data_IF_522469050333
#
_entry.id   IF_522469050333
#
_cell.length_a   1.000
_cell.length_b   1.000
_cell.length_c   1.000
_cell.angle_alpha   90.00
_cell.angle_beta   90.00
_cell.angle_gamma   90.00
#
_symmetry.space_group_name_H-M   'P 1'
#
loop_
_entity.id
_entity.type
_entity.pdbx_description
1 polymer ?
#
# COMPACT_ATOMS: atom_id res chain seq x y z
N UNK A 1 -1.19 5.66 -22.28
CA UNK A 1 -1.66 5.35 -21.24
C UNK A 1 -1.31 7.00 -20.51
N UNK A 2 -2.00 7.05 -19.38
CA UNK A 2 -1.98 8.28 -18.26
C UNK A 2 -2.26 7.50 -17.02
N UNK A 3 -1.60 8.70 -15.70
CA UNK A 3 -1.62 8.50 -14.49
C UNK A 3 -3.35 8.61 -14.32
N UNK A 4 -4.11 7.87 -13.78
CA UNK A 4 -5.54 8.61 -13.12
C UNK A 4 -5.57 8.79 -11.75
N UNK A 5 -4.87 8.20 -11.14
CA UNK A 5 -5.05 8.64 -9.42
C UNK A 5 -3.57 8.38 -9.14
N UNK A 6 -3.27 9.12 -8.01
CA UNK A 6 -2.51 8.66 -6.98
C UNK A 6 -2.55 8.99 -5.71
N UNK A 7 -2.35 7.96 -4.49
CA UNK A 7 -2.41 7.98 -3.20
C UNK A 7 -1.52 7.53 -2.32
N UNK A 8 -1.20 8.28 -1.26
CA UNK A 8 -0.44 8.06 -0.06
C UNK A 8 -0.93 7.42 1.21
N UNK A 9 -0.15 6.64 2.25
CA UNK A 9 -1.05 6.19 3.21
C UNK A 9 -0.47 6.74 4.65
N UNK A 10 -0.59 7.52 4.65
CA UNK A 10 0.98 7.71 5.80
C UNK A 10 0.98 7.26 7.12
N UNK A 11 -0.27 6.75 7.09
CA UNK A 11 -0.40 5.49 8.72
C UNK A 11 -0.65 4.28 8.09
N UNK A 12 0.08 3.28 8.72
CA UNK A 12 -0.35 1.94 8.16
C UNK A 12 -1.18 1.28 8.45
N UNK A 13 -1.66 0.79 7.35
CA UNK A 13 -3.67 -0.08 7.48
C UNK A 13 -4.54 1.37 7.84
N UNK A 14 -4.13 2.56 8.10
CA UNK A 14 -5.49 3.35 7.59
C UNK A 14 -5.67 3.57 6.37
N UNK A 15 -6.53 4.78 6.03
CA UNK A 15 -7.22 5.59 5.35
C UNK A 15 -6.42 5.98 4.28
N UNK A 16 -6.37 5.56 2.97
CA UNK A 16 -5.67 6.68 2.11
C UNK A 16 -5.86 7.81 1.68
N UNK A 17 -5.02 8.58 1.06
CA UNK A 17 -5.20 10.13 0.36
C UNK A 17 -5.08 10.51 -0.68
N UNK A 18 -6.05 10.82 -1.49
CA UNK A 18 -5.46 10.85 -2.84
C UNK A 18 -5.11 12.09 -3.23
N UNK A 19 -4.09 12.10 -4.43
CA UNK A 19 -3.01 13.44 -4.25
C UNK A 19 -3.36 14.02 -5.74
N UNK A 20 -3.34 15.06 -6.27
CA UNK A 20 -3.66 15.86 -7.74
C UNK A 20 -1.94 15.78 -8.50
N UNK A 21 -1.10 15.83 -7.15
CA UNK A 21 0.37 15.30 -7.46
C UNK A 21 1.42 15.21 -6.50
N UNK A 22 2.50 14.02 -6.96
CA UNK A 22 2.97 13.61 -5.57
C UNK A 22 4.41 13.90 -6.09
N UNK A 23 5.73 14.21 -5.12
CA UNK A 23 7.10 13.64 -5.28
C UNK A 23 7.40 12.82 -5.43
N UNK A 24 8.45 12.64 -6.03
CA UNK A 24 9.01 10.88 -5.53
C UNK A 24 10.50 10.93 -5.48
N UNK A 25 10.83 10.03 -4.38
CA UNK A 25 12.32 10.09 -3.89
C UNK A 25 12.42 8.59 -3.86
N UNK A 26 13.70 8.30 -3.14
CA UNK A 26 14.71 6.77 -3.07
C UNK A 26 12.97 5.85 -2.23
N UNK A 27 12.39 6.35 -1.58
CA UNK A 27 11.62 5.74 -0.53
C UNK A 27 10.54 5.47 -0.99
N UNK A 28 10.06 5.98 -2.35
CA UNK A 28 8.38 6.17 -3.16
C UNK A 28 8.01 7.32 -3.13
N UNK A 29 6.79 7.70 -2.26
CA UNK A 29 6.11 8.79 -2.36
C UNK A 29 5.84 9.59 -0.74
N UNK A 30 6.89 10.98 -0.75
CA UNK A 30 6.92 11.31 0.51
C UNK A 30 5.49 10.98 1.53
N UNK A 31 6.06 11.08 3.03
CA UNK A 31 4.42 10.72 3.30
C UNK A 31 3.98 9.34 3.65
N UNK A 32 4.54 8.44 2.74
CA UNK A 32 3.96 7.13 2.69
C UNK A 32 4.50 6.06 3.47
N UNK A 33 3.57 5.85 4.49
CA UNK A 33 3.68 4.37 5.19
C UNK A 33 4.91 4.90 6.33
N UNK A 34 5.00 6.23 6.57
CA UNK A 34 5.87 6.81 7.31
C UNK A 34 5.30 6.93 8.83
N UNK A 35 4.01 6.10 9.38
CA UNK A 35 3.72 5.82 10.34
C UNK A 35 3.07 4.80 10.72
N UNK A 36 3.23 4.24 12.28
CA UNK A 36 2.58 2.50 11.97
C UNK A 36 1.87 2.52 13.64
N UNK A 37 0.94 1.59 13.44
CA UNK A 37 0.67 1.64 14.74
C UNK A 37 0.92 0.28 15.82
N UNK A 38 1.93 0.01 16.69
CA UNK A 38 2.53 -1.42 17.42
C UNK A 38 1.47 -1.21 18.68
N UNK A 39 1.74 -2.95 18.98
CA UNK A 39 1.51 -3.26 20.20
C UNK A 39 2.64 -2.81 21.20
N UNK A 40 2.73 -2.89 22.80
CA UNK A 40 3.46 -2.19 23.91
C UNK A 40 4.78 -3.35 23.45
N UNK A 41 4.82 -4.44 22.91
CA UNK A 41 6.10 -4.92 22.91
C UNK A 41 6.71 -4.64 21.43
N UNK A 42 6.19 -3.91 20.21
CA UNK A 42 6.55 -3.54 19.10
C UNK A 42 5.95 -4.29 17.86
N UNK A 43 5.64 -4.91 17.99
CA UNK A 43 4.83 -6.27 16.91
C UNK A 43 3.65 -4.83 16.40
N UNK A 44 3.86 -4.73 14.93
CA UNK A 44 3.56 -4.18 14.42
C UNK A 44 1.71 -4.92 13.95
N UNK A 45 0.52 -3.59 14.10
CA UNK A 45 -0.97 -3.89 14.25
C UNK A 45 -1.39 -3.64 12.61
N UNK A 46 -2.03 -4.67 12.07
CA UNK A 46 -2.86 -4.07 11.23
C UNK A 46 -4.42 -4.27 10.72
N UNK A 47 -5.12 -3.61 10.00
CA UNK A 47 -6.69 -4.10 9.59
C UNK A 47 -6.78 -5.41 9.32
N UNK A 48 -5.74 -7.05 9.79
CA UNK A 48 -6.11 -7.91 10.50
C UNK A 48 -6.76 -8.62 10.98
N UNK A 49 -6.04 -7.95 11.95
CA UNK A 49 -6.35 -7.62 13.47
C UNK A 49 -7.00 -6.73 13.76
N UNK A 50 -7.19 -5.75 13.70
CA UNK A 50 -7.83 -4.24 14.48
C UNK A 50 -8.32 -3.65 13.29
N UNK A 51 -9.92 -4.37 12.63
CA UNK A 51 -10.31 -3.38 11.15
C UNK A 51 -10.64 -1.84 11.46
N UNK A 52 -10.95 -1.56 12.60
CA UNK A 52 -11.00 0.25 12.74
C UNK A 52 -9.74 0.72 12.26
N UNK A 53 -8.79 0.02 12.18
CA UNK A 53 -7.50 1.01 11.46
C UNK A 53 -7.93 1.63 10.34
N UNK A 54 -8.73 0.98 9.47
CA UNK A 54 -9.19 1.50 8.03
C UNK A 54 -10.08 2.80 8.03
N UNK A 55 -10.83 2.93 9.61
CA UNK A 55 -11.74 4.39 10.02
C UNK A 55 -10.88 5.20 10.45
N UNK A 56 -9.36 5.38 10.81
CA UNK A 56 -8.76 6.39 10.62
C UNK A 56 -8.06 7.22 9.79
N UNK A 57 -8.55 8.43 9.82
CA UNK A 57 -8.17 9.28 8.58
C UNK A 57 -6.94 10.55 8.96
N UNK A 58 -6.14 10.20 8.14
CA UNK A 58 -4.82 11.24 8.83
C UNK A 58 -4.80 12.55 7.78
N UNK A 59 -4.27 13.66 8.58
CA UNK A 59 -4.56 14.76 7.75
C UNK A 59 -2.83 15.85 8.00
N UNK A 60 -2.64 15.45 7.03
CA UNK A 60 -1.10 16.30 7.13
C UNK A 60 -1.62 17.78 7.98
N UNK A 61 -0.57 18.16 8.64
CA UNK A 61 -0.53 19.75 8.81
C UNK A 61 0.90 20.45 8.59
N UNK A 62 1.00 21.07 9.16
CA UNK A 62 2.67 21.93 8.94
C UNK A 62 3.46 21.28 9.54
N UNK A 63 3.14 21.59 10.91
CA UNK A 63 4.38 20.75 11.76
C UNK A 63 3.52 19.08 12.83
N UNK A 64 2.15 19.09 12.81
CA UNK A 64 1.90 17.65 13.06
C UNK A 64 1.08 16.98 11.71
N UNK A 65 0.38 16.19 12.45
CA UNK A 65 -0.61 15.71 11.84
C UNK A 65 -1.94 15.14 12.63
N UNK A 66 -2.94 15.37 12.35
CA UNK A 66 -3.99 15.06 13.25
C UNK A 66 -4.92 13.75 12.32
N UNK A 67 -5.03 12.98 13.38
CA UNK A 67 -5.68 11.59 13.16
C UNK A 67 -7.32 11.76 13.43
N UNK A 68 -8.27 11.57 12.51
CA UNK A 68 -9.28 11.73 13.09
C UNK A 68 -10.14 9.89 12.88
N UNK A 69 -11.23 10.13 13.79
CA UNK A 69 -12.18 9.18 13.50
C UNK A 69 -13.54 9.38 13.69
N UNK A 70 -14.60 9.07 12.90
CA UNK A 70 -16.17 9.28 13.77
C UNK A 70 -16.46 8.98 15.04
N UNK A 71 -16.92 9.92 15.36
CA UNK A 71 -17.23 9.41 16.83
C UNK A 71 -15.99 9.47 17.94
N UNK A 72 -15.02 9.91 17.69
CA UNK A 72 -13.59 10.29 18.06
C UNK A 72 -13.33 11.32 18.48
N UNK A 73 -12.70 12.03 19.48
CA UNK A 73 -12.12 13.44 19.93
C UNK A 73 -10.96 13.16 18.35
N UNK A 74 -10.36 14.54 18.02
CA UNK A 74 -9.07 14.79 17.47
C UNK A 74 -8.39 14.40 18.02
N UNK A 75 -7.18 13.36 17.65
CA UNK A 75 -5.79 13.42 17.89
C UNK A 75 -4.59 14.23 17.28
N UNK A 76 -4.31 15.29 17.69
CA UNK A 76 -3.02 15.78 17.46
C UNK A 76 -1.91 15.02 17.31
N UNK A 77 -0.87 15.33 16.60
CA UNK A 77 0.17 14.09 16.79
C UNK A 77 1.60 15.11 16.25
N UNK A 78 2.17 15.58 16.90
CA UNK A 78 3.54 16.13 16.69
C UNK A 78 4.32 15.36 16.50
N UNK A 79 5.58 15.29 15.81
CA UNK A 79 6.78 14.26 15.32
C UNK A 79 7.06 14.14 16.74
N UNK A 80 7.66 12.97 16.53
CA UNK A 80 8.46 12.19 17.65
C UNK A 80 9.59 13.31 17.60
N UNK A 81 9.80 13.23 19.09
CA UNK A 81 11.59 13.17 19.48
C UNK A 81 12.77 12.16 19.22
N UNK A 82 13.56 12.22 18.52
CA UNK A 82 14.09 11.28 18.02
C UNK A 82 15.22 10.68 18.98
N UNK A 83 15.05 11.04 19.51
CA UNK A 83 15.89 10.09 21.01
C UNK A 83 14.38 9.03 21.46
N UNK A 84 13.89 9.84 21.73
CA UNK A 84 12.29 8.50 22.12
C UNK A 84 11.95 7.59 21.12
N UNK A 85 12.42 6.51 21.31
CA UNK A 85 12.65 5.21 20.26
C UNK A 85 12.24 4.37 20.98
N UNK A 86 11.94 3.21 20.28
CA UNK A 86 11.77 1.11 20.58
C UNK A 86 12.14 0.54 19.23
N UNK A 87 12.03 -0.36 19.27
CA UNK A 87 12.68 -1.33 18.40
C UNK A 87 10.94 -1.90 18.19
N UNK A 88 11.11 -1.95 16.49
CA UNK A 88 9.86 -2.23 16.37
C UNK A 88 9.75 -3.43 15.00
N UNK A 89 8.84 -4.53 15.27
CA UNK A 89 9.23 -6.05 14.19
C UNK A 89 7.89 -5.50 12.86
N UNK A 90 8.23 -4.99 11.90
CA UNK A 90 7.82 -5.34 10.81
C UNK A 90 7.70 -6.64 9.88
N UNK A 91 7.38 -7.49 9.55
CA UNK A 91 7.48 -8.58 8.97
C UNK A 91 8.30 -9.31 10.16
N UNK A 92 9.66 -9.39 8.97
CA UNK A 92 10.54 -10.53 9.05
C UNK A 92 12.42 -8.92 9.50
N UNK A 93 11.83 -7.91 9.50
CA UNK A 93 12.39 -6.55 9.57
C UNK A 93 12.62 -6.38 11.05
N UNK A 94 13.21 -5.89 11.90
CA UNK A 94 13.69 -5.20 13.20
C UNK A 94 14.00 -3.83 13.34
N UNK A 95 12.98 -2.73 12.96
CA UNK A 95 13.16 -1.07 12.99
C UNK A 95 13.45 -0.58 14.28
N UNK A 96 14.38 0.13 14.37
CA UNK A 96 14.43 1.06 15.69
C UNK A 96 13.49 2.73 15.27
N UNK A 97 12.51 2.75 16.03
CA UNK A 97 11.52 3.65 15.20
C UNK A 97 11.57 5.01 16.38
N UNK A 98 11.15 6.16 16.02
CA UNK A 98 10.73 6.94 17.07
C UNK A 98 8.89 6.90 17.68
N UNK A 99 8.71 7.22 18.77
CA UNK A 99 7.67 6.84 19.54
C UNK A 99 7.09 8.27 19.39
N UNK A 100 5.72 8.49 19.55
CA UNK A 100 4.66 9.48 19.60
C UNK A 100 5.05 9.71 21.21
N UNK A 101 4.24 10.96 21.34
CA UNK A 101 4.10 11.58 22.70
C UNK A 101 3.39 10.83 23.63
N UNK A 102 3.53 10.81 24.93
CA UNK A 102 2.58 9.59 25.95
C UNK A 102 1.20 9.73 25.74
N UNK A 103 0.39 11.24 25.26
CA UNK A 103 -0.85 11.64 25.41
C UNK A 103 -1.33 10.72 24.35
N UNK A 104 -0.94 11.38 22.99
CA UNK A 104 -1.15 10.82 21.88
C UNK A 104 -1.20 9.23 21.67
N UNK A 105 -0.65 8.76 22.49
CA UNK A 105 -0.18 7.19 22.41
C UNK A 105 -1.58 6.46 23.41
N UNK A 106 -1.83 7.37 24.55
CA UNK A 106 -3.14 7.55 25.27
C UNK A 106 -4.17 7.36 24.62
N UNK A 107 -4.30 8.10 24.13
CA UNK A 107 -5.80 8.64 23.31
C UNK A 107 -6.09 7.66 21.74
N UNK A 108 -5.03 7.27 21.09
CA UNK A 108 -5.06 6.54 20.47
C UNK A 108 -5.41 4.67 21.12
N UNK A 109 -4.94 4.84 22.27
CA UNK A 109 -5.16 3.34 22.83
C UNK A 109 -6.73 3.23 23.34
N UNK A 110 -7.32 4.38 24.01
CA UNK A 110 -8.35 4.59 23.85
C UNK A 110 -9.67 4.32 22.66
N UNK A 111 -8.71 4.80 21.88
CA UNK A 111 -9.52 5.13 20.55
C UNK A 111 -10.28 3.37 20.05
N UNK A 112 -8.79 2.56 19.82
CA UNK A 112 -8.62 1.07 19.68
C UNK A 112 -9.01 0.51 20.83
N UNK A 113 -9.26 0.79 22.34
CA UNK A 113 -9.72 -0.36 23.46
C UNK A 113 -8.82 -1.07 23.19
N UNK A 114 -7.43 -0.68 22.95
CA UNK A 114 -6.04 -1.64 23.71
C UNK A 114 -4.74 -0.91 23.51
N UNK A 115 -4.12 -1.14 24.29
CA UNK A 115 -2.73 -0.60 24.53
C UNK A 115 -2.18 -0.46 23.33
N UNK A 116 -1.49 0.27 22.56
CA UNK A 116 -0.68 0.76 21.47
C UNK A 116 0.18 1.69 21.24
N UNK A 117 0.86 1.74 20.55
CA UNK A 117 2.02 2.70 20.23
C UNK A 117 1.71 3.21 19.27
N UNK A 118 1.95 4.45 18.17
CA UNK A 118 1.64 5.14 17.49
C UNK A 118 3.39 5.48 17.03
N UNK A 119 4.21 4.67 16.48
CA UNK A 119 5.79 5.06 15.68
C UNK A 119 5.84 5.78 14.38
N UNK A 120 7.12 6.34 13.94
CA UNK A 120 7.21 6.64 12.97
C UNK A 120 8.89 6.22 12.42
N UNK A 121 8.70 6.60 10.90
CA UNK A 121 10.19 5.96 10.33
C UNK A 121 10.71 7.45 10.15
N UNK A 122 11.52 7.80 10.82
CA UNK A 122 12.42 9.08 10.88
C UNK A 122 13.45 8.91 10.30
N UNK A 123 14.28 9.96 10.29
CA UNK A 123 15.61 10.42 9.36
C UNK A 123 16.67 9.08 10.08
N UNK A 124 16.46 8.47 11.06
CA UNK A 124 17.17 7.30 11.79
C UNK A 124 16.43 5.93 11.52
N UNK A 125 15.61 5.63 11.36
CA UNK A 125 14.95 4.31 10.91
C UNK A 125 15.65 3.98 9.70
N UNK A 126 16.11 2.78 9.84
CA UNK A 126 16.44 1.98 8.56
C UNK A 126 16.08 0.48 7.72
N UNK A 127 15.36 0.58 7.04
CA UNK A 127 14.81 -0.64 6.37
C UNK A 127 15.14 -0.55 4.58
N UNK A 128 15.37 -2.44 4.56
CA UNK A 128 15.73 -2.37 2.82
C UNK A 128 14.46 -3.18 2.63
N UNK A 129 14.13 -3.31 1.13
CA UNK A 129 12.99 -4.56 0.28
C UNK A 129 14.11 -5.73 0.75
N UNK A 130 13.21 -6.82 0.12
CA UNK A 130 14.05 -7.90 -0.64
C UNK A 130 15.25 -8.05 -1.53
N UNK A 131 15.91 -8.01 -1.21
CA UNK A 131 17.08 -7.81 -2.55
C UNK A 131 17.05 -8.88 -3.74
N UNK A 132 16.44 -9.47 -3.51
CA UNK A 132 16.24 -10.48 -4.67
C UNK A 132 15.39 -9.78 -5.87
N UNK A 133 14.77 -9.05 -5.18
CA UNK A 133 13.64 -8.50 -6.43
C UNK A 133 13.77 -6.73 -6.70
N UNK A 134 14.56 -6.01 -6.02
CA UNK A 134 14.67 -4.79 -5.57
C UNK A 134 15.88 -4.77 -5.89
N UNK A 135 16.87 -5.30 -5.71
CA UNK A 135 18.73 -4.89 -5.74
C UNK A 135 18.41 -4.53 -4.23
N UNK A 136 19.87 -4.72 -4.30
CA UNK A 136 20.74 -4.46 -2.77
C UNK A 136 20.10 -2.78 -2.47
N UNK A 137 20.39 -3.09 -1.04
CA UNK A 137 20.27 -1.42 -0.67
C UNK A 137 18.95 -0.84 -0.72
N UNK A 138 18.22 -1.24 -1.49
CA UNK A 138 16.66 -0.20 -1.80
C UNK A 138 15.99 -0.51 -0.71
N UNK A 139 16.21 1.36 -0.49
CA UNK A 139 15.10 1.36 0.95
C UNK A 139 13.80 1.23 0.44
N UNK A 140 12.93 0.64 2.01
CA UNK A 140 11.69 1.00 2.20
C UNK A 140 11.10 1.62 3.52
N UNK A 141 10.02 2.46 3.65
CA UNK A 141 9.19 2.76 4.92
C UNK A 141 8.60 1.91 5.74
N UNK A 142 7.72 1.65 6.49
CA UNK A 142 6.83 0.58 7.13
C UNK A 142 6.04 0.15 5.69
N UNK A 143 5.64 0.33 4.63
CA UNK A 143 5.38 -0.55 3.19
C UNK A 143 5.62 -2.06 4.17
N UNK A 144 4.65 -2.67 2.81
CA UNK A 144 4.53 -4.28 3.12
C UNK A 144 5.98 -4.66 2.57
N UNK A 145 6.15 -4.60 1.37
CA UNK A 145 7.88 -4.80 0.90
C UNK A 145 8.36 -3.72 -0.07
N UNK A 146 7.91 -2.94 -0.67
CA UNK A 146 8.07 -2.34 -1.87
C UNK A 146 7.84 -0.82 -1.62
N UNK A 147 8.39 0.23 -2.31
CA UNK A 147 7.78 1.69 -2.33
C UNK A 147 6.79 2.05 -2.47
N UNK A 148 5.90 1.24 -3.92
CA UNK A 148 4.85 2.07 -4.77
C UNK A 148 4.30 0.72 -5.38
N UNK A 149 2.87 0.43 -5.52
CA UNK A 149 2.22 -0.73 -5.94
C UNK A 149 1.78 0.39 -7.17
N UNK A 150 1.59 -0.22 -8.38
CA UNK A 150 0.94 0.50 -9.06
C UNK A 150 -0.30 -0.52 -10.06
N UNK A 151 -1.34 -0.14 -9.45
CA UNK A 151 -2.29 -0.81 -10.42
C UNK A 151 -2.99 -0.31 -12.05
N UNK A 152 -3.71 -0.73 -12.85
CA UNK A 152 -4.54 -0.44 -13.69
C UNK A 152 -5.82 -0.01 -13.79
N UNK A 153 -6.87 0.90 -14.46
CA UNK A 153 -8.10 0.87 -14.55
C UNK A 153 -8.76 -0.71 -15.07
N UNK A 154 -8.09 -0.71 -16.44
CA UNK A 154 -8.41 -2.05 -17.11
C UNK A 154 -8.12 -3.13 -16.21
N UNK A 155 -7.47 -3.65 -15.46
CA UNK A 155 -7.47 -4.78 -14.86
C UNK A 155 -8.12 -4.72 -13.65
N UNK A 156 -8.64 -3.55 -13.04
CA UNK A 156 -10.12 -3.25 -11.93
C UNK A 156 -10.98 -3.47 -12.77
N UNK A 157 -11.23 -2.99 -14.45
CA UNK A 157 -12.86 -3.48 -14.98
C UNK A 157 -12.90 -5.53 -14.88
N UNK A 158 -11.69 -5.88 -15.47
CA UNK A 158 -11.43 -6.92 -15.66
C UNK A 158 -12.18 -7.98 -14.45
N UNK A 159 -11.67 -7.75 -13.56
CA UNK A 159 -11.58 -8.22 -12.38
C UNK A 159 -13.17 -8.20 -11.42
N UNK A 160 -13.80 -6.80 -11.46
CA UNK A 160 -15.32 -6.41 -11.75
C UNK A 160 -15.99 -7.13 -12.54
N UNK A 161 -15.54 -7.29 -13.93
CA UNK A 161 -16.35 -7.96 -15.04
C UNK A 161 -16.74 -9.94 -14.21
N UNK A 162 -15.64 -10.09 -13.99
CA UNK A 162 -15.75 -11.72 -13.15
C UNK A 162 -16.84 -11.78 -11.86
N UNK A 163 -16.29 -10.90 -10.73
CA UNK A 163 -17.38 -10.61 -10.06
C UNK A 163 -18.71 -10.68 -10.54
N UNK A 164 -18.55 -9.41 -11.41
CA UNK A 164 -20.16 -9.45 -12.05
C UNK A 164 -21.02 -10.41 -12.77
N UNK A 165 -20.08 -11.39 -13.35
CA UNK A 165 -20.89 -12.33 -13.87
C UNK A 165 -20.78 -13.60 -13.00
N UNK A 166 -20.39 -13.73 -11.97
CA UNK A 166 -20.98 -14.77 -10.60
C UNK A 166 -21.51 -14.15 -9.47
N UNK A 167 -22.03 -12.85 -9.93
CA UNK A 167 -22.92 -12.26 -9.09
C UNK A 167 -22.47 -11.65 -7.71
N UNK A 168 -21.22 -11.42 -7.90
CA UNK A 168 -20.19 -11.19 -6.19
C UNK A 168 -20.46 -9.66 -6.15
N UNK A 169 -20.86 -8.84 -6.75
CA UNK A 169 -21.02 -7.63 -6.84
C UNK A 169 -19.92 -6.71 -7.60
N UNK A 170 -19.06 -5.58 -7.24
CA UNK A 170 -18.17 -4.84 -7.52
C UNK A 170 -17.53 -4.48 -6.46
N UNK A 171 -15.89 -4.05 -6.85
CA UNK A 171 -14.90 -3.56 -5.71
C UNK A 171 -14.22 -2.33 -6.21
N UNK A 172 -14.19 -1.48 -5.55
CA UNK A 172 -13.31 0.22 -6.01
C UNK A 172 -12.01 0.08 -5.68
N UNK A 173 -10.85 0.28 -6.27
CA UNK A 173 -9.52 0.46 -5.89
C UNK A 173 -9.27 0.87 -4.86
N UNK A 174 -9.73 1.05 -4.07
CA UNK A 174 -9.13 1.31 -2.16
C UNK A 174 -8.88 0.26 -2.13
N UNK A 175 -9.63 -0.64 -2.53
CA UNK A 175 -9.22 -2.19 -1.97
C UNK A 175 -7.97 -2.66 -2.03
N UNK A 176 -7.19 -2.23 -2.67
CA UNK A 176 -5.81 -2.65 -3.62
C UNK A 176 -5.02 -1.84 -2.65
N UNK A 177 -5.22 -0.72 -2.53
CA UNK A 177 -4.63 0.49 -1.77
C UNK A 177 -3.16 0.84 -2.35
N UNK A 178 -3.48 0.95 -3.76
CA UNK A 178 -1.83 1.43 -4.74
C UNK A 178 -1.54 2.74 -4.25
N UNK A 179 -0.41 3.01 -5.08
CA UNK A 179 0.40 4.49 -5.06
C UNK A 179 -0.36 5.23 -6.14
N UNK A 180 0.31 4.44 -7.16
CA UNK A 180 -0.16 5.13 -8.84
C UNK A 180 -1.42 4.24 -9.28
N UNK A 181 -2.57 4.65 -10.40
CA UNK A 181 -3.06 3.62 -10.70
C UNK A 181 -3.00 4.83 -12.41
N UNK A 182 -2.83 4.03 -13.06
CA UNK A 182 -2.87 3.72 -14.52
C UNK A 182 -3.80 3.54 -15.25
N UNK A 183 -4.29 4.76 -15.86
CA UNK A 183 -5.58 4.62 -17.22
C UNK A 183 -5.00 4.23 -18.22
N UNK A 184 -6.11 2.64 -18.45
CA UNK A 184 -6.20 1.75 -19.58
C UNK A 184 -7.12 1.56 -19.80
N UNK A 185 -7.50 0.88 -21.03
CA UNK A 185 -8.49 -0.66 -21.24
C UNK A 185 -7.90 -1.76 -21.65
N UNK A 186 -7.13 -2.04 -21.42
CA UNK A 186 -6.03 -3.71 -21.44
C UNK A 186 -6.16 -3.92 -20.33
N UNK A 187 -6.62 -5.58 -20.68
CA UNK A 187 -6.83 -6.07 -18.96
C UNK A 187 -5.32 -6.69 -18.76
N UNK A 188 -4.94 -6.08 -17.42
CA UNK A 188 -3.34 -6.85 -16.62
C UNK A 188 -2.25 -6.73 -17.55
N UNK A 189 -2.12 -5.58 -18.39
CA UNK A 189 -0.90 -5.36 -19.18
C UNK A 189 0.22 -5.02 -17.93
N UNK A 190 0.26 -4.41 -17.19
CA UNK A 190 1.41 -4.09 -16.19
C UNK A 190 1.93 -5.93 -16.11
N UNK A 191 1.42 -6.68 -16.00
CA UNK A 191 1.55 -8.30 -16.04
C UNK A 191 3.10 -8.03 -17.11
N UNK A 192 2.93 -7.37 -18.09
CA UNK A 192 4.52 -7.96 -19.05
C UNK A 192 5.36 -6.46 -19.33
N UNK A 193 5.20 -5.48 -18.19
CA UNK A 193 6.23 -4.61 -18.00
C UNK A 193 7.20 -4.50 -16.77
N UNK A 194 8.51 -4.49 -17.32
CA UNK A 194 9.64 -4.66 -17.07
C UNK A 194 9.85 -3.47 -16.11
N UNK A 195 10.16 -2.17 -16.90
CA UNK A 195 10.06 -0.86 -16.17
C UNK A 195 9.08 0.26 -17.49
N UNK A 196 8.30 1.16 -16.57
CA UNK A 196 8.25 2.33 -17.12
C UNK A 196 8.32 3.66 -16.37
N UNK A 197 8.13 4.64 -17.49
CA UNK A 197 8.47 6.18 -16.98
C UNK A 197 7.46 6.68 -16.88
N UNK A 198 7.44 7.73 -15.76
CA UNK A 198 6.39 8.63 -15.78
C UNK A 198 7.30 9.71 -15.39
N UNK A 199 6.87 11.56 -15.99
CA UNK A 199 7.68 12.29 -15.63
C UNK A 199 8.80 12.24 -16.31
N UNK A 200 9.77 11.71 -16.75
CA UNK A 200 11.00 11.44 -16.33
C UNK A 200 11.75 10.43 -15.90
N UNK A 201 10.66 10.00 -15.23
CA UNK A 201 11.17 8.97 -13.30
C UNK A 201 10.99 7.48 -13.83
N UNK A 202 12.11 6.58 -14.30
CA UNK A 202 12.13 5.13 -14.38
C UNK A 202 11.34 4.63 -13.05
N UNK A 203 10.27 3.59 -13.15
CA UNK A 203 9.85 2.92 -12.09
C UNK A 203 9.78 1.24 -12.54
N UNK A 204 10.88 0.66 -12.03
CA UNK A 204 11.13 -0.99 -12.37
C UNK A 204 10.13 -1.47 -11.56
N UNK A 205 9.04 -2.27 -12.31
CA UNK A 205 7.77 -3.50 -11.55
C UNK A 205 8.65 -4.72 -11.32
N UNK A 206 9.22 -4.89 -10.16
CA UNK A 206 10.01 -5.88 -9.87
C UNK A 206 9.39 -7.26 -9.12
N UNK A 207 8.26 -6.76 -8.87
CA UNK A 207 7.23 -8.06 -7.98
C UNK A 207 5.55 -8.10 -8.36
N UNK A 208 4.91 -9.14 -8.65
CA UNK A 208 3.47 -9.32 -8.92
C UNK A 208 3.35 -9.05 -6.86
N UNK A 209 2.23 -8.38 -6.82
CA UNK A 209 1.49 -8.07 -5.56
C UNK A 209 0.60 -9.05 -5.11
N UNK A 210 0.99 -10.64 -4.38
CA UNK A 210 -0.10 -10.90 -3.47
C UNK A 210 -0.81 -10.43 -2.95
N UNK A 211 -2.18 -10.38 -2.65
CA UNK A 211 -3.27 -9.95 -2.39
C UNK A 211 -3.66 -10.81 -0.98
N UNK A 212 -3.95 -10.28 -0.12
CA UNK A 212 -4.69 -11.40 0.71
C UNK A 212 -6.15 -10.61 1.30
N UNK A 213 -6.71 -11.34 2.47
CA UNK A 213 -7.59 -10.85 3.31
C UNK A 213 -7.96 -9.31 3.48
N UNK A 214 -6.85 -8.64 3.34
CA UNK A 214 -7.24 -7.45 3.31
C UNK A 214 -8.33 -6.32 2.30
N UNK A 215 -8.12 -7.06 1.40
CA UNK A 215 -8.94 -6.62 0.11
C UNK A 215 -10.32 -7.12 0.47
N UNK A 216 -10.90 -7.66 1.12
CA UNK A 216 -12.18 -8.07 1.56
C UNK A 216 -12.83 -6.49 2.50
N UNK A 217 -12.10 -6.07 3.02
CA UNK A 217 -12.23 -5.08 3.68
C UNK A 217 -12.80 -4.06 2.79
N UNK A 218 -13.76 -3.03 3.38
CA UNK A 218 -14.17 -1.75 3.03
C UNK A 218 -13.50 -0.52 3.88
N UNK A 219 -12.55 0.03 3.16
CA UNK A 219 -11.06 1.48 3.30
C UNK A 219 -12.27 2.54 4.51
N UNK A 220 -13.25 2.83 4.33
CA UNK A 220 -14.19 3.40 4.93
C UNK A 220 -14.60 3.20 6.25
N UNK A 221 -15.19 1.90 6.37
CA UNK A 221 -15.94 1.51 7.62
C UNK A 221 -15.21 0.23 8.04
N UNK A 222 -14.33 -0.66 7.80
CA UNK A 222 -13.34 -0.86 8.36
C UNK A 222 -14.48 -2.53 8.60
N UNK A 223 -15.39 -3.03 7.77
CA UNK A 223 -16.61 -3.83 7.63
C UNK A 223 -15.72 -4.81 6.21
N UNK A 224 -15.90 -6.49 6.72
CA UNK A 224 -15.97 -6.86 5.55
C UNK A 224 -17.25 -7.64 4.88
N UNK A 225 -18.70 -7.38 5.69
CA UNK A 225 -19.70 -7.11 5.05
C UNK A 225 -20.30 -6.60 3.34
N UNK A 226 -19.36 -7.01 2.87
CA UNK A 226 -20.02 -6.66 1.28
C UNK A 226 -19.03 -7.58 -0.15
N UNK A 227 -18.96 -6.88 -0.89
CA UNK A 227 -18.24 -7.72 -2.10
C UNK A 227 -17.18 -8.19 -1.70
N UNK A 228 -16.35 -9.17 -1.76
CA UNK A 228 -15.04 -9.94 -1.92
C UNK A 228 -14.84 -10.32 -3.05
N UNK A 229 -13.49 -9.57 -3.66
CA UNK A 229 -12.65 -10.14 -4.66
C UNK A 229 -11.69 -11.51 -4.58
N UNK A 230 -11.33 -11.67 -3.49
CA UNK A 230 -10.59 -12.82 -3.30
C UNK A 230 -11.16 -14.29 -4.53
N UNK A 231 -12.45 -14.51 -4.26
CA UNK A 231 -13.39 -15.74 -5.13
C UNK A 231 -12.87 -15.50 -6.32
N UNK A 232 -12.76 -14.12 -7.02
CA UNK A 232 -12.79 -13.75 -8.55
C UNK A 232 -11.43 -13.82 -8.76
N UNK A 233 -10.21 -13.21 -7.99
CA UNK A 233 -8.98 -13.33 -8.07
C UNK A 233 -8.65 -14.74 -7.99
N UNK A 234 -8.72 -15.65 -7.04
CA UNK A 234 -8.45 -16.98 -6.94
C UNK A 234 -8.89 -17.85 -8.28
N UNK A 235 -9.90 -17.27 -9.10
CA UNK A 235 -10.42 -18.23 -10.28
C UNK A 235 -9.23 -17.33 -11.37
N UNK A 236 -9.05 -16.10 -11.86
CA UNK A 236 -8.52 -15.30 -12.52
C UNK A 236 -7.29 -15.12 -12.91
N UNK A 237 -6.42 -15.14 -11.77
CA UNK A 237 -5.44 -14.54 -11.14
C UNK A 237 -4.72 -15.17 -10.14
N UNK A 238 -4.98 -16.30 -9.85
CA UNK A 238 -3.87 -17.39 -9.02
C UNK A 238 -2.16 -17.76 -9.86
N UNK A 239 -1.28 -17.14 -9.04
CA UNK A 239 -0.05 -17.03 -9.36
C UNK A 239 0.34 -18.55 -9.52
N UNK A 240 1.35 -19.37 -10.44
CA UNK A 240 1.80 -20.67 -10.78
C UNK A 240 3.23 -20.34 -9.84
N UNK A 241 3.66 -19.49 -9.78
CA UNK A 241 5.11 -19.13 -9.43
C UNK A 241 4.94 -19.27 -7.73
N UNK A 242 5.86 -20.06 -7.52
CA UNK A 242 6.30 -20.62 -6.16
C UNK A 242 6.71 -19.50 -5.35
N UNK A 243 7.71 -18.11 -5.78
CA UNK A 243 8.04 -17.23 -4.63
C UNK A 243 7.35 -16.10 -4.87
N UNK A 244 6.07 -16.26 -5.85
CA UNK A 244 4.83 -15.28 -4.80
C UNK A 244 3.52 -15.81 -4.90
N UNK A 245 3.26 -16.63 -3.69
CA UNK A 245 1.51 -17.60 -3.82
C UNK A 245 0.68 -16.91 -3.43
N UNK A 246 -0.02 -17.23 -3.65
CA UNK A 246 -1.70 -16.50 -4.10
C UNK A 246 -2.18 -15.86 -4.85
N UNK A 247 -3.12 -15.22 -4.69
CA UNK A 247 -3.95 -14.24 -5.81
C UNK A 247 -3.20 -13.04 -6.44
N UNK A 248 -2.95 -12.30 -7.70
CA UNK A 248 -2.55 -11.38 -7.43
C UNK A 248 -3.29 -9.91 -8.05
N UNK A 249 -2.89 -8.89 -8.29
CA UNK A 249 -3.41 -7.63 -8.34
C UNK A 249 -2.70 -6.97 -8.18
N UNK A 250 -1.90 -6.21 -9.54
CA UNK A 250 -0.91 -5.16 -8.96
C UNK A 250 0.17 -5.24 -9.26
N UNK A 251 1.08 -4.65 -8.95
CA UNK A 251 3.06 -5.05 -9.24
C UNK A 251 3.02 -3.84 -8.39
N UNK A 252 3.99 -4.17 -7.73
CA UNK A 252 5.28 -3.61 -6.33
C UNK A 252 6.31 -2.98 -7.56
N UNK A 253 6.17 -1.31 -7.47
CA UNK A 253 7.70 -1.00 -8.16
C UNK A 253 8.67 -0.46 -7.25
N UNK A 254 9.84 -0.11 -7.35
CA UNK A 254 10.72 0.76 -7.22
C UNK A 254 10.73 2.00 -8.04
N UNK A 255 11.07 3.36 -7.88
CA UNK A 255 11.54 4.26 -8.45
C UNK A 255 12.92 4.61 -8.46
N UNK A 256 13.49 4.72 -9.53
CA UNK A 256 15.22 4.56 -10.27
C UNK A 256 15.60 6.42 -10.74
N UNK A 257 15.28 7.36 -9.32
CA UNK A 257 15.60 8.93 -9.73
C UNK A 257 14.26 9.70 -8.85
N UNK A 258 14.24 10.74 -8.72
CA UNK A 258 13.67 11.47 -8.19
C UNK A 258 13.23 12.72 -8.77
N UNK A 259 11.97 13.04 -8.69
CA UNK A 259 11.09 14.22 -9.43
C UNK A 259 9.71 14.24 -8.88
N UNK A 260 8.81 14.58 -9.53
CA UNK A 260 7.14 14.87 -9.18
C UNK A 260 6.73 14.17 -10.59
N UNK A 261 5.51 13.12 -9.66
CA UNK A 261 4.23 12.48 -10.61
C UNK A 261 2.75 13.57 -10.41
N UNK A 262 1.95 13.75 -11.76
CA UNK A 262 0.97 14.35 -11.74
C UNK A 262 -0.06 13.76 -12.50
N UNK A 263 -1.36 13.83 -11.81
CA UNK A 263 -2.33 12.97 -12.32
C UNK A 263 -2.94 13.89 -14.33
N UNK A 264 -2.53 12.64 -14.69
CA UNK A 264 -2.42 12.91 -16.46
C UNK A 264 -1.13 12.93 -16.87
N UNK A 265 -0.29 12.98 -16.45
CA UNK A 265 1.00 12.43 -16.73
C UNK A 265 1.14 11.09 -17.45
N UNK A 266 2.15 11.36 -18.75
CA UNK A 266 2.19 9.97 -19.84
C UNK A 266 2.80 8.95 -19.14
N UNK A 267 2.36 7.64 -19.21
CA UNK A 267 3.12 6.41 -19.06
C UNK A 267 3.67 6.15 -20.01
N UNK A 268 5.08 5.72 -20.27
CA UNK A 268 6.03 5.22 -21.30
C UNK A 268 6.26 3.79 -20.80
N UNK A 269 6.07 2.66 -21.82
CA UNK A 269 6.44 1.54 -21.80
C UNK A 269 8.15 1.67 -22.14
N UNK A 270 8.88 1.18 -21.01
CA UNK A 270 10.31 1.06 -21.35
C UNK A 270 11.02 0.48 -21.46
N UNK A 271 10.40 -0.91 -20.94
CA UNK A 271 11.04 -2.17 -20.83
C UNK A 271 9.55 -3.38 -20.68
N UNK A 272 10.06 -4.51 -21.42
CA UNK A 272 8.45 -5.02 -21.36
C UNK A 272 9.24 -6.89 -20.92
N UNK A 273 8.48 -7.91 -20.13
CA UNK A 273 8.94 -9.29 -20.41
C UNK A 273 8.86 -9.81 -21.35
N UNK A 274 9.24 -11.00 -21.60
CA UNK A 274 9.38 -11.47 -22.84
C UNK A 274 7.51 -12.21 -22.98
N UNK A 275 7.23 -12.53 -21.45
CA UNK A 275 5.75 -13.29 -21.26
C UNK A 275 5.48 -12.66 -19.77
N UNK A 276 3.90 -12.03 -19.70
CA UNK A 276 3.29 -12.19 -18.49
C UNK A 276 3.82 -12.63 -17.56
N UNK A 277 3.19 -12.77 -16.41
CA UNK A 277 3.52 -13.32 -15.00
C UNK A 277 2.69 -15.02 -15.12
N UNK A 278 2.97 -15.83 -15.21
CA UNK A 278 2.63 -17.38 -15.00
C UNK A 278 1.29 -17.56 -13.82
N UNK A 279 -0.05 -17.77 -14.42
CA UNK A 279 -1.16 -17.66 -13.63
C UNK A 279 -1.17 -19.28 -13.84
N UNK A 280 -1.70 -19.83 -13.21
CA UNK A 280 -2.54 -21.34 -13.09
C UNK A 280 -3.53 -21.06 -14.35
N UNK A 281 -3.38 -22.16 -14.80
CA UNK A 281 -4.52 -22.52 -15.60
C UNK A 281 -5.57 -23.09 -14.62
N UNK A 282 -7.16 -22.80 -14.66
CA UNK A 282 -8.21 -23.50 -14.34
C UNK A 282 -8.08 -24.75 -15.53
N UNK A 283 -8.34 -26.25 -14.71
CA UNK A 283 -8.84 -27.20 -15.51
C UNK A 283 -10.41 -26.60 -16.60
N UNK A 284 -10.35 -26.45 -17.38
CA UNK A 284 -12.10 -27.05 -17.76
C UNK A 284 -12.89 -27.44 -17.41
N UNK A 285 -14.58 -26.75 -16.55
CA UNK A 285 -14.80 -28.32 -15.98
C UNK A 285 -15.68 -28.53 -16.73
#
# INVERSE_FOLDING_TARGET
MRVSDLFIYPLKSARGIALPAADIDAYGLPGDRRAMITDAQGHFITQRELPDLARIEVRPEATAFRLLMQGKTDISVTPPQPENRMDVTVWKSAVSAAVADPESNRQLSEWLGREVRLVFFDGQARRTANAEWAGEATPVTFTDGYQILVTTTGSLKALNADLAAHGEGSVGMERFRPNIVIDTDEAWPEDRWAAIEIAGIRFDLVKPCSRCIMTTQDQLTGSREGPNPMPAMGRIRMSADRRVPGPLFGWNATPRGNGKVTIGDTVNIIEERPEGWALKRRAAA
#
